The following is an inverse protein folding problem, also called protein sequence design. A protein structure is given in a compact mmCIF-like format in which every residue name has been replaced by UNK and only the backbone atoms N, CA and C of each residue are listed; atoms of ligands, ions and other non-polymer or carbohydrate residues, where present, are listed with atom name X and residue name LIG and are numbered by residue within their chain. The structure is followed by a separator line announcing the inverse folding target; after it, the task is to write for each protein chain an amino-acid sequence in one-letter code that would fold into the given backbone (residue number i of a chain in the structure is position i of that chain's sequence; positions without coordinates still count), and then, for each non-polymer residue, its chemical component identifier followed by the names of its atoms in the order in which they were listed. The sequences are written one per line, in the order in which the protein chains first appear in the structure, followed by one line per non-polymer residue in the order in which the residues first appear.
data_IF_266983522414
#
_entry.id   IF_266983522414
#
_cell.length_a   1.000
_cell.length_b   1.000
_cell.length_c   1.000
_cell.angle_alpha   90.00
_cell.angle_beta   90.00
_cell.angle_gamma   90.00
#
_symmetry.space_group_name_H-M   'P 1'
#
loop_
_entity.id
_entity.type
_entity.pdbx_description
1 polymer ?
#
# COMPACT_ATOMS: atom_id res chain seq x y z
N UNK A 1 11.10 33.30 -13.26
CA UNK A 1 11.66 31.95 -12.70
C UNK A 1 11.91 32.02 -11.16
N UNK A 2 12.90 32.59 -10.79
CA UNK A 2 13.75 32.51 -9.81
C UNK A 2 12.26 32.48 -8.53
N UNK A 3 11.50 33.73 -8.46
CA UNK A 3 10.50 33.26 -7.34
C UNK A 3 9.50 32.25 -7.42
N UNK A 4 9.34 31.95 -8.71
CA UNK A 4 8.27 30.18 -8.26
C UNK A 4 8.91 29.17 -7.86
N UNK A 5 10.07 28.71 -8.78
CA UNK A 5 11.33 27.86 -7.89
C UNK A 5 11.04 27.91 -5.79
N UNK A 6 11.74 29.28 -5.46
CA UNK A 6 11.56 29.75 -4.32
C UNK A 6 10.60 29.64 -3.58
N UNK A 7 9.05 29.56 -4.21
CA UNK A 7 7.77 29.57 -3.27
C UNK A 7 7.64 28.05 -3.32
N UNK A 8 8.09 27.40 -4.52
CA UNK A 8 7.79 25.62 -4.67
C UNK A 8 8.62 25.16 -3.96
N UNK A 9 9.90 25.45 -3.73
CA UNK A 9 11.02 25.01 -2.36
C UNK A 9 10.38 25.14 -1.06
N UNK A 10 9.93 26.09 -0.68
CA UNK A 10 9.39 26.69 0.89
C UNK A 10 8.84 25.93 1.37
N UNK A 11 9.10 25.77 2.64
CA UNK A 11 8.50 24.90 3.76
C UNK A 11 7.56 25.05 4.43
N UNK A 12 6.86 26.50 4.19
CA UNK A 12 5.22 26.55 4.35
C UNK A 12 4.56 25.88 3.36
N UNK A 13 4.76 26.28 1.98
CA UNK A 13 3.89 25.59 0.79
C UNK A 13 3.75 24.11 1.19
N UNK A 14 5.05 23.05 2.04
CA UNK A 14 4.80 21.68 2.10
C UNK A 14 3.89 21.77 3.12
N UNK A 15 4.24 22.78 4.18
CA UNK A 15 2.79 21.96 5.41
C UNK A 15 1.15 22.37 4.79
N UNK A 16 1.45 23.69 3.66
CA UNK A 16 -0.20 23.86 3.47
C UNK A 16 -0.61 22.79 2.58
N UNK A 17 0.22 22.17 1.83
CA UNK A 17 0.15 20.97 0.75
C UNK A 17 -0.16 19.74 1.85
N UNK A 18 0.69 19.53 2.83
CA UNK A 18 0.20 18.33 3.67
C UNK A 18 -1.10 18.55 4.26
N UNK A 19 -1.57 19.51 4.48
CA UNK A 19 -2.96 19.91 5.47
C UNK A 19 -3.49 20.10 4.41
N UNK A 20 -3.82 20.13 3.11
CA UNK A 20 -4.72 20.21 1.82
C UNK A 20 -4.79 18.75 1.54
N UNK A 21 -3.68 17.60 1.66
CA UNK A 21 -4.51 16.17 1.58
C UNK A 21 -4.88 15.94 2.79
N UNK A 22 -4.70 15.84 3.70
CA UNK A 22 -5.67 16.17 4.93
C UNK A 22 -6.67 16.15 4.59
N UNK A 23 -7.30 17.62 4.44
CA UNK A 23 -8.26 18.02 4.48
C UNK A 23 -9.58 17.41 3.61
N UNK A 24 -9.13 17.00 2.35
CA UNK A 24 -9.68 16.51 1.32
C UNK A 24 -9.56 14.65 1.55
N UNK A 25 -8.85 14.45 1.71
CA UNK A 25 -9.01 12.62 2.47
C UNK A 25 -10.16 12.76 3.45
N UNK A 26 -10.26 13.84 4.63
CA UNK A 26 -11.20 13.69 5.17
C UNK A 26 -12.50 13.96 4.87
N UNK A 27 -13.02 14.76 4.08
CA UNK A 27 -13.75 15.16 2.78
C UNK A 27 -14.64 13.52 2.29
N UNK A 28 -13.38 12.84 1.55
CA UNK A 28 -13.35 11.77 1.13
C UNK A 28 -14.30 11.00 2.07
N UNK A 29 -13.80 10.53 3.24
CA UNK A 29 -14.43 9.92 4.25
C UNK A 29 -15.87 10.11 4.85
N UNK A 30 -16.23 11.27 3.94
CA UNK A 30 -17.72 11.66 4.52
C UNK A 30 -18.78 11.54 2.42
N UNK A 31 -18.27 11.91 1.84
CA UNK A 31 -18.60 11.83 0.61
C UNK A 31 -18.85 10.01 -0.08
N UNK A 32 -17.64 9.70 0.62
CA UNK A 32 -17.40 7.83 -0.32
C UNK A 32 -18.60 7.34 0.85
N UNK A 33 -19.66 7.03 0.09
CA UNK A 33 -20.90 5.84 0.89
C UNK A 33 -20.53 5.18 1.18
N UNK A 34 -20.99 4.24 2.42
CA UNK A 34 -20.53 2.67 2.72
C UNK A 34 -21.11 2.22 1.52
N UNK A 35 -20.25 0.36 0.91
CA UNK A 35 -20.22 -0.45 0.19
C UNK A 35 -19.44 0.40 -1.42
N UNK A 36 -19.04 1.67 -1.57
CA UNK A 36 -18.03 1.97 -2.10
C UNK A 36 -17.07 1.00 -2.84
N UNK A 37 -16.95 0.63 -3.67
CA UNK A 37 -16.10 -0.33 -4.54
C UNK A 37 -14.82 -0.01 -4.95
N UNK A 38 -14.48 1.01 -4.35
CA UNK A 38 -13.02 1.71 -4.59
C UNK A 38 -11.88 1.14 -3.25
N UNK A 39 -12.43 -0.11 -2.31
CA UNK A 39 -11.27 -1.23 -1.92
C UNK A 39 -11.69 -2.55 -2.79
N UNK A 40 -12.60 -2.52 -3.63
CA UNK A 40 -12.39 -4.28 -4.51
C UNK A 40 -12.07 -3.80 -5.87
N UNK A 41 -11.50 -2.88 -6.51
CA UNK A 41 -10.61 -2.81 -7.65
C UNK A 41 -9.73 -1.70 -7.43
N UNK A 42 -8.76 -2.03 -8.46
CA UNK A 42 -7.65 -1.25 -8.55
C UNK A 42 -7.83 0.62 -8.38
N UNK A 43 -7.55 1.45 -8.27
CA UNK A 43 -7.93 2.69 -7.98
C UNK A 43 -8.29 3.39 -9.50
N UNK A 44 -7.32 2.70 -10.56
CA UNK A 44 -7.45 3.44 -11.64
C UNK A 44 -8.61 3.05 -12.66
N UNK A 45 -9.52 2.03 -12.17
CA UNK A 45 -10.36 0.83 -12.86
C UNK A 45 -11.21 1.39 -11.97
N UNK A 46 -11.31 1.68 -10.69
CA UNK A 46 -12.62 2.40 -10.26
C UNK A 46 -12.94 3.84 -10.49
N UNK A 47 -11.74 4.70 -10.62
CA UNK A 47 -11.89 5.87 -11.38
C UNK A 47 -12.36 6.08 -12.74
N UNK A 48 -12.49 5.22 -13.35
CA UNK A 48 -13.36 4.98 -14.74
C UNK A 48 -14.84 4.78 -14.80
N UNK A 49 -15.23 4.26 -13.78
CA UNK A 49 -16.09 3.61 -13.24
C UNK A 49 -17.48 4.65 -12.82
N UNK A 50 -16.49 5.50 -11.47
CA UNK A 50 -17.15 6.40 -10.73
C UNK A 50 -17.34 7.29 -11.04
N UNK A 51 -18.82 8.10 -10.95
CA UNK A 51 -19.34 9.27 -11.15
C UNK A 51 -18.25 10.64 -10.41
N UNK A 52 -18.12 11.57 -10.98
CA UNK A 52 -17.58 12.44 -10.85
C UNK A 52 -17.72 12.95 -9.28
N UNK A 53 -19.08 13.43 -8.91
CA UNK A 53 -19.41 13.46 -7.65
C UNK A 53 -18.81 12.80 -6.77
N UNK A 54 -18.55 11.60 -7.03
CA UNK A 54 -18.02 11.02 -5.77
C UNK A 54 -16.60 10.92 -6.09
N UNK A 55 -15.72 11.31 -7.29
CA UNK A 55 -14.46 11.27 -7.57
C UNK A 55 -13.45 12.60 -7.45
N UNK A 56 -14.23 13.77 -7.88
CA UNK A 56 -13.38 14.81 -7.56
C UNK A 56 -12.29 15.14 -6.26
N UNK A 57 -13.06 14.80 -5.18
CA UNK A 57 -11.81 14.88 -4.01
C UNK A 57 -10.85 14.39 -3.89
N UNK A 58 -10.96 12.72 -4.65
CA UNK A 58 -9.53 12.02 -5.16
C UNK A 58 -8.73 12.59 -5.82
N UNK A 59 -9.42 13.23 -6.92
CA UNK A 59 -8.64 14.02 -8.12
C UNK A 59 -8.08 14.89 -7.24
N UNK A 60 -8.37 16.10 -6.58
CA UNK A 60 -7.91 16.80 -6.19
C UNK A 60 -6.48 16.57 -5.09
N UNK A 61 -7.02 15.40 -4.65
CA UNK A 61 -6.23 14.62 -3.70
C UNK A 61 -4.76 14.17 -3.98
N UNK A 62 -5.05 13.46 -5.49
CA UNK A 62 -4.08 13.10 -6.19
C UNK A 62 -2.85 14.36 -6.87
N UNK A 63 -3.95 15.53 -7.10
CA UNK A 63 -3.17 16.79 -7.70
C UNK A 63 -2.35 17.27 -6.69
N UNK A 64 -2.94 17.31 -5.00
CA UNK A 64 -2.20 18.46 -4.31
C UNK A 64 -1.31 17.22 -3.95
N UNK A 65 -1.60 16.24 -4.07
CA UNK A 65 -0.12 14.74 -3.29
C UNK A 65 1.40 15.01 -4.72
N UNK A 66 0.86 15.37 -6.15
CA UNK A 66 1.71 15.21 -6.48
C UNK A 66 2.68 16.77 -6.96
N UNK A 67 2.01 17.71 -6.38
CA UNK A 67 2.51 19.30 -5.94
C UNK A 67 3.40 18.80 -4.26
N UNK A 68 2.76 17.65 -3.49
CA UNK A 68 4.04 18.18 -2.25
C UNK A 68 4.94 16.98 -2.74
N UNK A 69 4.93 16.11 -3.63
CA UNK A 69 6.51 15.25 -3.67
C UNK A 69 6.76 16.20 -4.72
N UNK A 70 6.51 16.96 -5.44
CA UNK A 70 7.43 17.95 -6.63
C UNK A 70 8.31 18.90 -5.05
N UNK A 71 7.44 19.52 -4.33
CA UNK A 71 7.76 20.02 -3.06
C UNK A 71 8.90 19.72 -2.40
N UNK A 72 8.51 18.49 -2.17
CA UNK A 72 9.64 17.57 -1.27
C UNK A 72 11.11 17.85 -2.12
N UNK A 73 11.27 17.33 -3.14
CA UNK A 73 11.89 17.17 -4.00
C UNK A 73 13.05 18.60 -3.80
N UNK A 74 11.94 19.31 -4.09
CA UNK A 74 12.85 21.04 -4.53
C UNK A 74 13.27 21.23 -3.11
N UNK A 75 12.56 20.62 -2.09
CA UNK A 75 12.97 21.14 -0.68
C UNK A 75 14.33 20.27 -0.24
N UNK A 76 14.05 18.82 -0.50
CA UNK A 76 15.39 18.76 -0.42
C UNK A 76 16.88 18.41 -1.08
N UNK A 77 16.34 19.00 -2.28
CA UNK A 77 18.06 19.87 -2.89
C UNK A 77 18.71 21.34 -2.42
N UNK A 78 17.47 22.09 -1.99
CA UNK A 78 18.08 23.51 -1.47
C UNK A 78 18.79 22.87 0.00
N UNK A 79 17.78 22.24 0.82
CA UNK A 79 18.26 21.93 2.02
C UNK A 79 19.91 21.35 2.04
N UNK A 80 19.78 20.56 1.11
CA UNK A 80 21.24 19.83 0.79
C UNK A 80 22.18 20.80 0.51
N UNK A 81 22.15 21.78 -0.67
CA UNK A 81 22.82 22.90 -1.12
C UNK A 81 23.45 23.81 0.20
N UNK A 82 22.52 24.40 0.60
CA UNK A 82 22.32 25.22 1.43
C UNK A 82 23.39 24.52 2.85
N UNK A 83 23.37 23.05 3.41
CA UNK A 83 23.71 23.15 4.24
C UNK A 83 25.34 21.85 4.16
N UNK A 84 25.51 22.30 2.69
CA UNK A 84 26.64 20.60 2.07
C UNK A 84 27.89 21.19 3.30
N UNK A 85 28.14 22.56 3.98
CA UNK A 85 29.13 22.80 4.57
C UNK A 85 29.17 22.75 5.95
N UNK A 86 27.96 22.65 6.79
CA UNK A 86 27.51 23.14 8.27
C UNK A 86 27.12 22.02 8.71
N UNK A 87 27.34 21.80 9.68
CA UNK A 87 26.75 20.79 10.69
C UNK A 87 26.92 19.46 10.88
N UNK A 88 26.10 18.73 12.08
CA UNK A 88 26.92 17.08 11.60
C UNK A 88 25.96 16.76 10.36
N UNK A 89 26.79 15.32 10.16
CA UNK A 89 26.46 14.63 8.88
C UNK A 89 25.00 13.97 9.08
N UNK A 90 24.30 13.55 10.35
CA UNK A 90 23.34 12.61 10.64
C UNK A 90 22.34 13.95 10.76
N UNK A 91 22.52 14.74 11.18
CA UNK A 91 21.13 16.18 11.21
C UNK A 91 20.67 16.86 9.94
N UNK A 92 21.86 16.49 8.95
CA UNK A 92 21.82 16.56 7.57
C UNK A 92 20.99 15.54 6.59
N UNK A 93 21.23 14.17 6.96
CA UNK A 93 21.24 13.07 6.53
C UNK A 93 19.56 12.74 6.54
N UNK A 94 19.63 12.77 8.09
CA UNK A 94 17.52 12.11 8.67
C UNK A 94 16.54 13.05 7.81
N UNK A 95 16.55 14.43 7.50
CA UNK A 95 15.25 15.02 6.72
C UNK A 95 15.59 14.57 5.30
N UNK A 96 16.66 13.84 4.85
CA UNK A 96 16.57 13.56 3.33
C UNK A 96 16.27 12.09 3.59
N UNK A 97 16.67 10.99 4.45
CA UNK A 97 16.01 9.61 4.13
C UNK A 97 14.47 9.91 4.43
N UNK A 98 13.91 10.85 5.77
CA UNK A 98 12.96 10.94 5.34
C UNK A 98 11.83 10.95 4.14
N UNK A 99 11.92 12.08 3.34
CA UNK A 99 11.67 12.21 2.70
C UNK A 99 12.06 11.56 1.30
N UNK A 100 13.17 10.85 1.11
CA UNK A 100 12.83 9.59 0.37
C UNK A 100 11.97 8.75 0.59
N UNK A 101 11.68 8.23 1.80
CA UNK A 101 11.32 7.35 2.91
C UNK A 101 9.63 7.73 1.95
N UNK A 102 8.95 8.78 2.13
CA UNK A 102 8.22 9.71 1.40
C UNK A 102 7.73 9.24 0.41
N UNK A 103 8.66 9.83 -0.46
CA UNK A 103 8.72 9.49 -1.98
C UNK A 103 8.53 8.65 -2.16
N UNK A 104 8.99 6.99 -1.70
CA UNK A 104 8.56 5.91 -2.38
C UNK A 104 7.61 5.06 -2.06
N UNK A 105 7.59 5.99 -1.07
CA UNK A 105 5.58 5.46 -0.60
C UNK A 105 4.76 5.68 -1.51
N UNK A 106 4.85 7.11 -1.61
CA UNK A 106 3.78 7.54 -2.84
C UNK A 106 3.88 6.85 -4.05
N UNK A 107 5.52 7.11 -4.32
CA UNK A 107 5.82 6.22 -5.73
C UNK A 107 4.94 4.46 -5.73
N UNK A 108 5.19 3.94 -5.04
CA UNK A 108 4.70 2.74 -4.24
C UNK A 108 3.02 2.79 -4.69
N UNK A 109 2.53 3.62 -3.63
CA UNK A 109 0.81 3.90 -4.25
C UNK A 109 0.57 4.06 -5.65
N UNK A 110 1.43 4.33 -6.48
CA UNK A 110 0.98 4.97 -7.93
C UNK A 110 1.58 3.95 -8.72
N UNK A 111 2.39 3.04 -8.52
CA UNK A 111 2.47 1.65 -9.16
C UNK A 111 1.58 0.75 -8.79
N UNK A 112 1.55 0.50 -7.12
CA UNK A 112 -0.24 -0.26 -7.21
C UNK A 112 -1.60 0.40 -7.69
N UNK A 113 -1.58 1.60 -8.05
CA UNK A 113 -2.95 1.58 -8.60
C UNK A 113 -2.56 1.86 -10.11
N UNK A 114 -1.71 1.57 -10.80
CA UNK A 114 -1.23 1.60 -12.36
C UNK A 114 -1.96 -0.09 -12.64
N UNK A 115 -0.84 -0.87 -11.95
CA UNK A 115 -0.29 -2.23 -12.48
C UNK A 115 -0.89 -3.36 -11.38
N UNK A 116 -1.83 -2.73 -10.01
CA UNK A 116 -2.94 -3.27 -9.23
C UNK A 116 -3.44 -4.20 -9.79
N UNK A 117 -3.68 -5.63 -9.46
CA UNK A 117 -4.28 -6.54 -9.79
C UNK A 117 -5.79 -6.69 -8.81
N UNK A 118 -7.05 -7.23 -8.26
CA UNK A 118 -7.62 -7.63 -7.35
C UNK A 118 -8.92 -8.31 -8.14
N UNK A 119 -8.81 -9.57 -7.93
CA UNK A 119 -10.32 -10.39 -8.15
C UNK A 119 -10.39 -11.27 -7.03
N UNK A 120 -11.28 -11.92 -7.06
CA UNK A 120 -11.84 -12.75 -6.22
C UNK A 120 -13.06 -13.17 -5.99
N UNK A 121 -13.92 -14.44 -4.98
CA UNK A 121 -15.05 -14.46 -4.81
C UNK A 121 -15.30 -15.92 -3.95
N UNK A 122 -16.17 -16.09 -3.79
CA UNK A 122 -16.34 -17.51 -3.55
C UNK A 122 -16.45 -18.14 -4.58
N UNK A 123 -15.64 -19.59 -4.24
CA UNK A 123 -15.38 -20.92 -4.98
C UNK A 123 -15.78 -22.09 -4.02
N UNK A 124 -16.19 -22.63 -5.09
CA UNK A 124 -16.25 -24.35 -4.21
C UNK A 124 -15.29 -25.24 -4.35
N UNK A 125 -15.42 -25.98 -3.22
CA UNK A 125 -14.24 -27.27 -3.94
C UNK A 125 -14.51 -27.82 -5.30
N UNK A 126 -13.50 -28.11 -5.83
CA UNK A 126 -13.73 -28.59 -7.20
C UNK A 126 -13.36 -27.04 -8.29
N UNK A 127 -13.68 -25.74 -7.71
CA UNK A 127 -13.81 -24.38 -8.27
C UNK A 127 -12.80 -24.17 -8.81
N UNK A 128 -12.37 -23.50 -9.80
CA UNK A 128 -10.98 -22.58 -10.48
C UNK A 128 -11.17 -21.14 -10.91
N UNK A 129 -10.25 -20.67 -10.64
CA UNK A 129 -9.94 -19.20 -11.21
C UNK A 129 -8.94 -19.50 -12.10
N UNK A 130 -8.32 -18.11 -12.79
CA UNK A 130 -7.37 -17.84 -14.28
C UNK A 130 -6.97 -16.83 -13.70
N UNK A 131 -5.23 -16.69 -13.58
CA UNK A 131 -4.79 -15.55 -13.74
C UNK A 131 -4.69 -14.80 -15.12
N UNK A 132 -4.16 -13.65 -15.16
CA UNK A 132 -4.06 -13.66 -16.15
C UNK A 132 -2.96 -13.81 -17.52
N UNK A 133 -2.26 -14.20 -17.25
CA UNK A 133 -1.44 -14.96 -17.93
C UNK A 133 -2.13 -15.79 -18.53
N UNK A 134 -3.26 -16.39 -18.31
CA UNK A 134 -4.55 -18.13 -18.61
C UNK A 134 -4.06 -18.98 -18.03
N UNK A 135 -3.05 -18.90 -17.32
CA UNK A 135 -3.22 -19.89 -15.85
C UNK A 135 -4.24 -20.15 -14.99
N UNK A 136 -4.52 -21.74 -15.13
CA UNK A 136 -5.64 -21.54 -14.22
C UNK A 136 -5.26 -22.74 -12.70
N UNK A 137 -6.25 -22.55 -12.12
CA UNK A 137 -5.74 -22.94 -10.34
C UNK A 137 -7.03 -23.48 -10.08
N UNK A 138 -7.14 -24.64 -9.82
CA UNK A 138 -8.10 -25.89 -9.16
C UNK A 138 -8.22 -25.46 -7.02
N UNK A 139 -8.98 -25.21 -6.57
CA UNK A 139 -9.24 -25.60 -5.25
C UNK A 139 -9.83 -26.86 -5.54
N UNK A 140 -8.56 -27.87 -5.01
CA UNK A 140 -8.99 -29.31 -4.84
C UNK A 140 -9.70 -30.18 -3.75
N UNK A 141 -9.30 -29.17 -2.26
CA UNK A 141 -10.02 -29.92 -0.65
C UNK A 141 -10.38 -28.53 -0.16
N UNK A 142 -11.23 -28.18 0.67
CA UNK A 142 -11.23 -27.21 1.76
C UNK A 142 -11.64 -28.29 2.91
N UNK A 143 -10.82 -27.50 4.19
CA UNK A 143 -10.66 -28.16 5.38
C UNK A 143 -11.13 -27.22 6.26
N UNK A 144 -11.55 -27.34 7.07
CA UNK A 144 -11.61 -26.24 8.45
C UNK A 144 -11.72 -27.22 9.65
N UNK A 145 -11.38 -26.27 10.45
CA UNK A 145 -10.72 -27.30 11.89
C UNK A 145 -12.43 -26.45 13.02
N UNK A 146 -13.48 -26.99 13.22
CA UNK A 146 -14.19 -26.23 13.77
C UNK A 146 -14.52 -26.47 15.25
N UNK A 147 -14.71 -25.39 15.86
CA UNK A 147 -14.60 -25.51 17.46
C UNK A 147 -15.33 -25.72 18.21
N UNK A 148 -16.13 -25.93 19.68
CA UNK A 148 -16.71 -26.96 20.00
C UNK A 148 -18.06 -25.45 20.17
N UNK A 149 -18.05 -24.72 20.21
CA UNK A 149 -19.18 -23.40 19.53
C UNK A 149 -19.69 -23.35 18.02
N UNK A 150 -19.05 -24.12 17.25
CA UNK A 150 -19.64 -23.99 15.74
C UNK A 150 -18.94 -23.44 15.06
N UNK A 151 -17.44 -22.32 15.45
CA UNK A 151 -16.87 -21.52 15.28
C UNK A 151 -15.49 -22.15 14.13
N UNK A 152 -15.02 -21.62 13.22
CA UNK A 152 -13.65 -22.13 12.93
C UNK A 152 -12.61 -21.41 13.58
N UNK A 153 -11.81 -22.95 13.90
CA UNK A 153 -10.54 -22.54 14.38
C UNK A 153 -9.03 -22.22 13.68
N UNK A 154 -9.32 -23.21 12.59
CA UNK A 154 -8.35 -22.43 11.69
C UNK A 154 -9.02 -23.39 10.18
N UNK A 155 -8.24 -23.36 9.11
CA UNK A 155 -8.69 -23.43 8.04
C UNK A 155 -7.98 -23.19 7.01
N UNK A 156 -7.76 -24.21 5.54
CA UNK A 156 -6.99 -24.34 4.73
C UNK A 156 -7.13 -25.25 3.46
N UNK A 157 -7.26 -24.62 2.10
CA UNK A 157 -7.01 -25.49 1.10
C UNK A 157 -6.16 -25.58 0.37
N UNK A 158 -6.31 -26.55 -0.30
CA UNK A 158 -5.14 -26.99 -1.15
C UNK A 158 -5.95 -27.11 -2.45
N UNK A 159 -4.80 -26.29 -3.43
CA UNK A 159 -4.25 -25.60 -4.74
C UNK A 159 -4.09 -27.03 -5.57
N UNK A 160 -4.84 -27.00 -6.63
CA UNK A 160 -4.03 -27.85 -7.91
C UNK A 160 -3.49 -26.66 -9.00
N UNK A 161 -2.33 -26.63 -9.66
CA UNK A 161 -1.68 -25.76 -10.50
C UNK A 161 -0.99 -26.45 -11.68
N UNK A 162 -1.87 -26.71 -12.73
CA UNK A 162 -1.49 -27.44 -14.09
C UNK A 162 0.13 -26.37 -14.89
N UNK A 163 0.81 -26.90 -14.57
CA UNK A 163 2.34 -26.23 -15.27
C UNK A 163 2.81 -27.11 -16.55
N UNK A 164 3.37 -26.80 -17.75
CA UNK A 164 3.68 -27.36 -18.69
C UNK A 164 5.26 -28.40 -17.91
N UNK A 165 5.54 -28.19 -17.04
CA UNK A 165 6.08 -29.41 -16.49
C UNK A 165 5.30 -30.53 -15.06
N UNK A 166 3.88 -30.61 -15.36
CA UNK A 166 2.64 -31.00 -14.41
C UNK A 166 2.48 -30.29 -13.33
N UNK A 167 1.17 -31.27 -12.58
CA UNK A 167 0.58 -30.75 -11.66
C UNK A 167 1.48 -30.81 -10.52
N UNK A 168 1.28 -29.27 -9.97
CA UNK A 168 1.73 -29.15 -8.53
C UNK A 168 0.81 -28.62 -7.60
N UNK A 169 1.16 -28.96 -6.56
CA UNK A 169 -0.05 -29.26 -5.19
C UNK A 169 0.52 -28.28 -4.19
N UNK A 170 -0.50 -27.48 -3.40
CA UNK A 170 0.02 -26.05 -2.79
C UNK A 170 -1.30 -26.37 -1.77
N UNK A 171 -0.65 -26.24 -0.28
CA UNK A 171 -1.85 -25.83 0.57
C UNK A 171 -1.51 -24.25 1.08
N UNK A 172 -2.76 -23.79 1.02
CA UNK A 172 -2.55 -22.51 1.54
C UNK A 172 -3.56 -22.22 2.79
N UNK A 173 -3.42 -20.83 3.75
CA UNK A 173 -4.21 -20.56 4.71
C UNK A 173 -3.79 -19.60 4.97
N UNK A 174 -4.71 -18.54 5.66
CA UNK A 174 -5.11 -16.82 6.04
C UNK A 174 -3.70 -16.83 6.31
N UNK A 175 -2.78 -17.13 6.98
CA UNK A 175 -1.47 -16.79 7.27
C UNK A 175 -0.54 -16.80 6.37
N UNK A 176 -0.58 -18.05 5.64
CA UNK A 176 0.37 -18.96 4.24
C UNK A 176 -0.72 -18.57 2.94
N UNK A 177 -0.61 -17.31 3.02
CA UNK A 177 -1.17 -17.16 1.20
C UNK A 177 0.07 -18.25 0.23
N UNK A 178 -0.93 -18.30 -1.10
CA UNK A 178 -0.20 -19.07 -2.09
C UNK A 178 0.58 -17.80 -2.87
N UNK A 179 1.65 -17.78 -3.35
CA UNK A 179 2.25 -17.07 -4.23
C UNK A 179 2.60 -17.33 -5.50
N UNK A 180 2.27 -16.57 -6.93
CA UNK A 180 2.64 -17.47 -7.78
C UNK A 180 2.47 -15.67 -8.98
N UNK A 181 3.86 -15.68 -9.58
CA UNK A 181 4.41 -14.80 -10.87
C UNK A 181 3.78 -13.17 -10.31
N UNK A 182 4.07 -13.40 -8.51
CA UNK A 182 3.90 -12.03 -7.97
C UNK A 182 2.17 -11.67 -7.92
N UNK A 183 1.55 -12.21 -7.80
CA UNK A 183 -0.05 -12.65 -7.40
C UNK A 183 0.34 -13.34 -5.90
N UNK A 184 -0.57 -12.91 -5.06
CA UNK A 184 -0.94 -13.41 -3.60
C UNK A 184 -2.45 -13.80 -3.63
N UNK A 185 -2.34 -15.06 -3.54
CA UNK A 185 -3.69 -15.88 -3.24
C UNK A 185 -4.12 -16.26 -1.55
N UNK A 186 -5.46 -15.22 -1.29
CA UNK A 186 -5.77 -15.46 0.03
C UNK A 186 -6.87 -16.20 0.20
N UNK A 187 -6.83 -16.75 1.45
CA UNK A 187 -7.84 -17.41 1.80
C UNK A 187 -8.34 -16.84 2.90
N UNK A 188 -9.73 -15.98 2.46
CA UNK A 188 -10.53 -15.10 3.75
C UNK A 188 -11.43 -15.88 4.73
N UNK A 189 -12.19 -16.60 3.80
CA UNK A 189 -13.15 -17.59 4.84
C UNK A 189 -13.11 -19.25 4.12
N UNK A 190 -13.68 -19.75 5.06
CA UNK A 190 -14.19 -21.54 4.19
C UNK A 190 -15.38 -21.55 5.35
N UNK A 191 -16.66 -21.89 4.27
CA UNK A 191 -17.80 -22.44 5.02
C UNK A 191 -18.07 -23.85 4.59
N UNK A 192 -18.40 -24.54 5.55
CA UNK A 192 -18.47 -26.17 5.21
C UNK A 192 -19.98 -26.73 4.90
N UNK A 193 -21.45 -25.59 4.75
CA UNK A 193 -22.01 -25.97 5.29
C UNK A 193 -23.18 -24.99 4.41
N UNK A 194 -23.72 -24.73 3.96
CA UNK A 194 -24.26 -26.08 3.08
C UNK A 194 -23.56 -26.42 1.96
N UNK A 195 -22.77 -25.97 1.21
CA UNK A 195 -22.02 -26.32 0.67
C UNK A 195 -20.57 -25.89 0.79
N UNK A 196 -19.55 -26.65 0.49
CA UNK A 196 -17.78 -26.72 0.73
C UNK A 196 -17.41 -25.25 -0.30
N UNK A 197 -17.35 -24.06 0.73
CA UNK A 197 -16.52 -23.08 -0.31
C UNK A 197 -16.03 -22.08 0.47
N UNK A 198 -15.08 -21.62 -0.36
CA UNK A 198 -13.66 -20.91 0.60
C UNK A 198 -14.21 -19.53 -0.55
N UNK A 199 -14.14 -18.20 0.24
CA UNK A 199 -13.68 -16.94 -0.16
C UNK A 199 -12.63 -16.64 -0.93
N UNK A 200 -12.17 -16.71 -1.59
CA UNK A 200 -10.79 -16.20 -2.00
C UNK A 200 -10.86 -15.01 -2.64
N UNK A 201 -9.37 -13.97 -2.21
CA UNK A 201 -8.97 -12.90 -2.87
C UNK A 201 -7.64 -13.48 -3.80
N UNK A 202 -7.66 -12.64 -4.95
CA UNK A 202 -6.71 -12.63 -5.63
C UNK A 202 -5.85 -11.49 -5.52
N UNK A 203 -4.46 -10.72 -5.40
CA UNK A 203 -4.32 -9.82 -5.25
C UNK A 203 -2.86 -9.46 -6.00
N UNK A 204 -2.45 -8.46 -6.67
CA UNK A 204 -0.96 -8.63 -7.38
C UNK A 204 -1.04 -6.96 -6.77
N UNK A 205 0.32 -6.54 -6.25
CA UNK A 205 0.45 -5.18 -5.67
C UNK A 205 1.98 -4.81 -5.78
N UNK A 206 2.43 -4.39 -7.35
CA UNK A 206 3.71 -4.07 -7.53
C UNK A 206 4.57 -3.23 -6.63
N UNK A 207 3.41 -2.07 -6.03
CA UNK A 207 4.31 -1.13 -4.77
C UNK A 207 4.75 -1.85 -4.03
N UNK A 208 4.29 -2.99 -3.01
CA UNK A 208 4.28 -3.57 -2.01
C UNK A 208 5.97 -3.14 -1.24
N UNK A 209 6.83 -3.49 -2.01
CA UNK A 209 8.10 -3.82 -1.79
C UNK A 209 8.75 -2.40 -1.85
N UNK A 210 7.78 -1.22 -2.35
CA UNK A 210 8.95 0.22 -2.15
C UNK A 210 7.91 0.85 -1.36
N UNK A 211 6.54 0.22 -0.82
CA UNK A 211 6.43 0.99 0.29
C UNK A 211 6.78 0.19 1.35
N UNK A 212 7.39 -0.31 1.74
CA UNK A 212 7.92 -1.49 2.73
C UNK A 212 9.38 -0.75 2.74
N UNK A 213 9.71 -0.94 1.94
CA UNK A 213 11.29 0.54 2.17
C UNK A 213 11.21 1.98 2.15
N UNK A 214 10.25 2.53 1.54
CA UNK A 214 9.90 3.66 2.14
C UNK A 214 9.65 3.65 2.97
N UNK A 215 8.75 3.25 4.30
CA UNK A 215 8.29 2.43 5.69
C UNK A 215 9.71 2.51 6.55
N UNK A 216 10.54 1.72 6.06
CA UNK A 216 12.04 1.64 6.98
C UNK A 216 12.68 2.83 6.50
N UNK A 217 12.72 3.44 5.95
CA UNK A 217 13.32 4.77 6.28
C UNK A 217 12.80 5.86 6.16
N UNK A 218 11.19 6.02 6.58
CA UNK A 218 10.86 7.31 7.26
C UNK A 218 11.19 6.49 8.21
N UNK A 219 11.03 5.63 9.33
CA UNK A 219 11.05 4.97 10.23
C UNK A 219 12.24 5.59 11.14
N UNK A 220 13.41 4.47 10.47
CA UNK A 220 15.31 4.69 10.61
C UNK A 220 15.16 6.38 10.96
N UNK A 221 14.57 7.44 10.02
CA UNK A 221 14.76 8.91 9.90
C UNK A 221 14.17 9.50 11.31
N UNK A 222 13.29 9.39 11.43
CA UNK A 222 12.79 9.33 12.56
C UNK A 222 12.83 8.96 14.21
N UNK A 223 13.95 7.68 14.19
CA UNK A 223 14.79 7.54 15.20
C UNK A 223 15.79 8.09 15.26
N UNK A 224 16.50 8.46 13.68
CA UNK A 224 17.29 9.52 13.71
C UNK A 224 17.40 10.34 14.57
N UNK A 225 16.50 11.56 14.16
CA UNK A 225 15.81 12.38 14.65
C UNK A 225 15.87 12.72 16.52
N UNK A 226 15.15 11.34 16.81
CA UNK A 226 14.64 11.70 18.16
C UNK A 226 15.65 11.63 19.14
N UNK A 227 16.84 10.13 18.98
CA UNK A 227 18.78 10.07 19.22
C UNK A 227 18.97 11.93 18.93
N UNK A 228 19.01 12.07 17.79
CA UNK A 228 19.91 13.81 17.75
C UNK A 228 19.23 14.60 18.76
N UNK A 229 17.91 14.99 19.08
CA UNK A 229 17.10 16.10 19.77
C UNK A 229 17.83 15.18 21.25
N UNK A 230 17.96 13.99 21.52
CA UNK A 230 18.06 13.52 23.16
C UNK A 230 19.20 14.02 23.32
N UNK A 231 20.36 13.77 22.80
CA UNK A 231 21.62 14.45 22.77
C UNK A 231 21.75 16.08 23.38
N UNK A 232 21.52 16.80 22.43
CA UNK A 232 21.08 18.08 22.86
C UNK A 232 20.26 18.19 23.73
N UNK A 233 19.46 17.84 24.37
CA UNK A 233 18.86 17.99 25.96
C UNK A 233 20.18 17.93 27.23
N UNK A 234 20.68 16.31 26.80
CA UNK A 234 21.39 16.14 27.64
C UNK A 234 22.87 16.66 27.99
N UNK A 235 23.38 17.52 26.89
CA UNK A 235 24.37 18.36 26.54
C UNK A 235 23.73 20.10 27.42
N UNK A 236 22.94 20.38 27.15
CA UNK A 236 21.76 21.53 27.72
C UNK A 236 21.76 21.81 29.13
N UNK A 237 21.73 20.25 29.90
CA UNK A 237 21.72 19.98 31.31
C UNK A 237 22.87 20.11 31.99
N UNK A 238 23.92 19.67 31.53
CA UNK A 238 25.32 19.86 32.08
C UNK A 238 26.20 21.59 32.44
#
# INVERSE_FOLDING_TARGET
MKRLYNFLASLDLGIWLVAGVILFLGIGSFVTREGSAINDVPLFIWLTKAPIAETWWLLVTVAVLALLALNTVLCSIESLKAKWQRGSFLARIAPQVMHLGFLLIVLAHLLSAYGGFKDGGPLPEGGSFSFPDGSRVEIVRLDARIGPMGMPLDFSATLRHATPAGERHAVFSPNHPYFYQGFGVYLKQVELFPAKMALVEIHREPGAGLALAGALFFTAANLMILWLRRGKRAEAAQ
#
